data_IF_981028912539
#
_entry.id   IF_981028912539
#
_cell.length_a   1.000
_cell.length_b   1.000
_cell.length_c   1.000
_cell.angle_alpha   90.00
_cell.angle_beta   90.00
_cell.angle_gamma   90.00
#
_symmetry.space_group_name_H-M   'P 1'
#
loop_
_entity.id
_entity.type
_entity.pdbx_description
1 polymer ?
#
# COMPACT_ATOMS: atom_id res chain seq x y z
N UNK A 1 -12.14 -18.61 40.23
CA UNK A 1 -13.37 -18.05 39.43
C UNK A 1 -12.81 -16.50 39.95
N UNK A 2 -12.81 -16.21 41.35
CA UNK A 2 -12.32 -14.88 41.66
C UNK A 2 -11.07 -14.48 41.49
N UNK A 3 -10.31 -15.22 41.05
CA UNK A 3 -8.73 -15.03 40.57
C UNK A 3 -8.84 -14.07 39.04
N UNK A 4 -9.53 -14.36 38.30
CA UNK A 4 -9.69 -14.67 36.98
C UNK A 4 -10.29 -12.98 36.54
N UNK A 5 -11.46 -12.95 37.99
CA UNK A 5 -12.07 -11.57 37.69
C UNK A 5 -11.15 -10.62 38.50
N UNK A 6 -10.38 -10.99 39.22
CA UNK A 6 -9.65 -10.00 39.84
C UNK A 6 -8.58 -9.71 38.88
N UNK A 7 -7.75 -10.25 37.85
CA UNK A 7 -6.59 -10.01 37.05
C UNK A 7 -7.87 -9.08 36.02
N UNK A 8 -8.58 -9.45 35.09
CA UNK A 8 -9.40 -8.73 34.70
C UNK A 8 -9.82 -7.64 34.81
N UNK A 9 -9.82 -7.30 36.17
CA UNK A 9 -10.31 -5.68 37.01
C UNK A 9 -9.06 -5.10 36.92
N UNK A 10 -7.94 -5.80 37.05
CA UNK A 10 -6.28 -5.13 36.73
C UNK A 10 -6.17 -4.52 35.74
N UNK A 11 -6.55 -6.02 34.97
CA UNK A 11 -6.11 -5.53 33.20
C UNK A 11 -7.01 -3.98 32.68
N UNK A 12 -7.93 -4.17 32.85
CA UNK A 12 -8.88 -2.57 32.65
C UNK A 12 -8.47 -1.67 32.79
N UNK A 13 -8.05 -1.39 34.00
CA UNK A 13 -7.08 -0.37 34.78
C UNK A 13 -6.29 0.03 34.44
N UNK A 14 -5.45 -1.33 34.06
CA UNK A 14 -3.83 -0.96 33.54
C UNK A 14 -4.44 -0.44 31.66
N UNK A 15 -5.14 -1.04 30.88
CA UNK A 15 -5.61 -0.15 29.59
C UNK A 15 -6.18 0.88 29.61
N UNK A 16 -6.92 1.13 31.16
CA UNK A 16 -7.44 2.69 31.23
C UNK A 16 -6.34 3.59 31.48
N UNK A 17 -6.02 3.19 31.94
CA UNK A 17 -4.59 4.57 32.37
C UNK A 17 -3.52 4.90 31.60
N UNK A 18 -3.73 3.70 30.11
CA UNK A 18 -3.03 4.29 28.87
C UNK A 18 -1.73 3.88 29.01
N UNK A 19 -1.36 2.52 29.97
CA UNK A 19 -0.46 1.72 30.38
C UNK A 19 -0.38 0.86 29.05
N UNK A 20 0.22 0.50 28.28
CA UNK A 20 0.60 -0.20 27.31
C UNK A 20 0.81 -1.49 27.63
N UNK A 21 -0.73 -2.52 28.20
CA UNK A 21 -1.16 -3.53 28.74
C UNK A 21 -1.58 -4.40 27.57
N UNK A 22 -0.30 -5.18 27.55
CA UNK A 22 -0.34 -6.42 26.69
C UNK A 22 -0.91 -7.60 26.95
N UNK A 23 -2.51 -8.10 26.92
CA UNK A 23 -3.26 -9.06 26.96
C UNK A 23 -2.63 -10.22 26.98
N UNK A 24 -1.44 -10.59 26.60
CA UNK A 24 -0.85 -11.70 26.42
C UNK A 24 -0.24 -11.92 28.23
N UNK A 25 0.72 -10.26 28.49
CA UNK A 25 1.29 -10.80 29.83
C UNK A 25 0.54 -11.17 30.95
N UNK A 26 -0.78 -10.36 30.61
CA UNK A 26 -1.99 -10.95 31.88
C UNK A 26 -2.23 -12.67 31.39
N UNK A 27 -2.29 -12.73 30.12
CA UNK A 27 -3.46 -14.90 29.79
C UNK A 27 -1.80 -15.65 30.23
N UNK A 28 -0.83 -14.96 30.26
CA UNK A 28 0.38 -16.07 30.69
C UNK A 28 0.56 -16.26 31.91
N UNK A 29 -0.58 -15.39 32.83
CA UNK A 29 -0.68 -15.93 34.86
C UNK A 29 -1.67 -17.18 34.84
N UNK A 30 -2.06 -17.00 34.28
CA UNK A 30 -2.92 -18.70 33.85
C UNK A 30 -2.89 -19.36 32.82
N UNK A 31 -3.51 -20.65 33.33
CA UNK A 31 -3.19 -21.73 32.74
C UNK A 31 -4.72 -22.38 32.66
N UNK A 32 -4.89 -23.77 31.19
CA UNK A 32 -5.86 -24.37 31.08
C UNK A 32 -6.85 -23.09 30.75
N UNK A 33 -8.19 -23.72 31.85
CA UNK A 33 -9.69 -22.93 31.60
C UNK A 33 -9.80 -21.62 32.05
N UNK A 34 -8.84 -21.28 33.07
CA UNK A 34 -9.08 -20.03 33.31
C UNK A 34 -8.70 -19.29 32.80
N UNK A 35 -7.45 -19.31 31.47
CA UNK A 35 -6.67 -18.51 30.77
C UNK A 35 -7.64 -18.58 29.66
N UNK A 36 -8.50 -19.68 29.25
CA UNK A 36 -9.53 -19.32 28.26
C UNK A 36 -10.63 -18.46 28.83
N UNK A 37 -11.03 -18.57 29.98
CA UNK A 37 -12.13 -17.54 30.15
C UNK A 37 -11.60 -16.21 30.49
N UNK A 38 -10.44 -15.87 31.00
CA UNK A 38 -9.72 -14.31 30.83
C UNK A 38 -9.72 -13.93 29.39
N UNK A 39 -9.45 -14.19 28.64
CA UNK A 39 -9.32 -14.31 27.06
C UNK A 39 -10.67 -13.90 26.61
N UNK A 40 -11.67 -14.62 26.62
CA UNK A 40 -12.91 -14.32 26.44
C UNK A 40 -13.72 -13.12 27.03
N UNK A 41 -13.01 -13.08 28.35
CA UNK A 41 -13.45 -11.54 28.97
C UNK A 41 -12.85 -10.12 28.59
N UNK A 42 -11.80 -10.61 28.19
CA UNK A 42 -10.85 -9.70 27.72
C UNK A 42 -11.19 -8.79 26.31
N UNK A 43 -11.17 -9.77 25.47
CA UNK A 43 -12.00 -9.70 24.14
C UNK A 43 -13.32 -9.18 24.20
N UNK A 44 -13.96 -9.48 24.81
CA UNK A 44 -15.54 -8.68 25.08
C UNK A 44 -15.64 -7.21 25.53
N UNK A 45 -14.22 -7.18 26.62
CA UNK A 45 -14.29 -5.71 26.99
C UNK A 45 -13.64 -4.91 25.88
N UNK A 46 -12.46 -5.49 25.27
CA UNK A 46 -11.90 -4.34 24.23
C UNK A 46 -12.90 -4.48 23.05
N UNK A 47 -13.49 -4.93 22.94
CA UNK A 47 -14.69 -4.79 21.49
C UNK A 47 -15.85 -3.56 22.04
N UNK A 48 -15.90 -3.81 23.37
CA UNK A 48 -16.55 -2.11 24.08
C UNK A 48 -15.93 -0.75 24.50
N UNK A 49 -14.64 -1.14 24.83
CA UNK A 49 -13.71 -0.14 25.25
C UNK A 49 -13.83 0.81 24.04
N UNK A 50 -13.75 2.40 24.40
CA UNK A 50 -13.51 3.63 23.52
C UNK A 50 -12.09 3.21 22.88
N UNK A 51 -12.02 3.38 21.52
CA UNK A 51 -10.59 3.80 21.23
C UNK A 51 -10.23 4.62 21.54
N UNK A 52 -8.71 4.17 21.53
CA UNK A 52 -7.95 5.60 22.26
C UNK A 52 -8.14 6.74 21.23
N UNK A 53 -8.19 7.73 21.83
CA UNK A 53 -8.32 9.13 21.02
C UNK A 53 -6.73 9.08 19.36
N UNK A 54 -6.73 9.09 18.44
CA UNK A 54 -5.87 8.74 17.54
C UNK A 54 -4.77 10.44 17.45
N UNK A 55 -3.57 9.41 18.40
CA UNK A 55 -2.09 10.67 18.51
C UNK A 55 -0.98 10.41 16.93
N UNK A 56 -1.51 11.59 16.21
CA UNK A 56 -0.47 11.40 14.75
C UNK A 56 1.01 11.82 15.54
N UNK A 57 0.92 11.84 16.63
CA UNK A 57 3.00 12.30 16.78
C UNK A 57 3.02 11.07 17.41
N UNK A 58 2.41 10.35 18.41
CA UNK A 58 3.18 8.90 18.69
C UNK A 58 2.97 7.98 17.69
N UNK A 59 2.40 7.76 16.20
CA UNK A 59 2.05 6.78 15.02
C UNK A 59 2.99 7.42 14.20
N UNK A 60 3.71 8.66 14.42
CA UNK A 60 4.67 9.62 13.24
C UNK A 60 6.24 8.51 14.43
N UNK A 61 6.53 8.89 15.13
CA UNK A 61 7.77 8.03 16.10
C UNK A 61 7.13 6.22 16.31
N UNK A 62 6.10 5.79 16.24
CA UNK A 62 6.20 4.51 16.04
C UNK A 62 7.27 4.07 14.72
N UNK A 63 7.42 2.53 14.69
CA UNK A 63 8.21 1.79 13.63
C UNK A 63 7.34 1.01 12.29
N UNK A 64 5.70 1.83 12.90
CA UNK A 64 4.50 1.34 11.99
C UNK A 64 4.51 2.79 11.01
N UNK A 65 4.54 3.59 10.74
CA UNK A 65 4.53 4.54 10.01
C UNK A 65 5.08 4.67 8.74
N UNK A 66 5.96 3.84 8.76
CA UNK A 66 6.81 3.70 6.81
C UNK A 66 6.04 2.65 6.66
N UNK A 67 5.36 1.77 6.73
CA UNK A 67 4.18 0.42 6.67
C UNK A 67 3.09 1.22 6.24
N UNK A 68 2.61 2.25 6.70
CA UNK A 68 0.87 2.69 6.49
C UNK A 68 1.44 3.23 5.35
N UNK A 69 2.40 4.07 5.31
CA UNK A 69 2.93 4.76 4.12
C UNK A 69 2.83 4.10 2.69
N UNK A 70 3.34 2.86 2.57
CA UNK A 70 3.31 1.79 1.65
C UNK A 70 1.66 1.49 1.48
N UNK A 71 1.08 0.91 2.30
CA UNK A 71 0.05 0.80 2.62
C UNK A 71 -0.72 1.78 1.34
N UNK A 72 -0.47 2.77 1.93
CA UNK A 72 -1.38 4.08 1.58
C UNK A 72 -1.10 4.28 0.01
N UNK A 73 0.18 4.22 -0.23
CA UNK A 73 0.79 4.15 -2.05
C UNK A 73 0.35 3.10 -2.53
N UNK A 74 -0.24 1.84 -1.41
CA UNK A 74 -0.20 1.24 -2.75
C UNK A 74 -2.06 0.98 -2.98
N UNK A 75 -3.07 1.81 -1.94
CA UNK A 75 -4.33 2.22 -2.38
C UNK A 75 -4.30 3.50 -3.13
N UNK A 76 -3.69 4.23 -2.64
CA UNK A 76 -3.74 5.47 -4.20
C UNK A 76 -3.05 5.60 -5.23
N UNK A 77 -2.35 3.92 -5.54
CA UNK A 77 -1.56 3.91 -6.76
C UNK A 77 -2.21 3.47 -7.68
N UNK A 78 -1.82 3.30 -9.08
CA UNK A 78 -2.15 2.49 -10.42
C UNK A 78 -1.73 0.51 -10.60
N UNK A 79 -1.17 0.73 -9.35
CA UNK A 79 -0.24 -0.71 -9.32
C UNK A 79 -0.31 -1.77 -8.28
N UNK A 80 -1.50 -1.56 -7.77
CA UNK A 80 -2.23 -2.41 -6.79
C UNK A 80 -1.12 -2.31 -5.75
N UNK A 81 -0.54 -3.82 -5.15
CA UNK A 81 0.39 -4.28 -4.02
C UNK A 81 1.44 -4.38 -4.73
N UNK A 82 2.14 -4.00 -5.51
CA UNK A 82 3.61 -3.65 -6.37
C UNK A 82 4.33 -3.11 -5.21
N UNK A 83 4.16 -1.92 -4.43
CA UNK A 83 4.55 -0.84 -3.37
C UNK A 83 5.60 -1.78 -2.36
N UNK A 84 3.95 -2.85 -2.33
CA UNK A 84 4.64 -3.64 -0.44
C UNK A 84 5.37 -4.87 -0.93
N UNK A 85 4.88 -5.16 -1.89
CA UNK A 85 5.43 -6.44 -2.76
C UNK A 85 6.67 -6.83 -3.00
N UNK A 86 7.32 -5.93 -4.20
CA UNK A 86 8.79 -5.67 -5.41
C UNK A 86 9.69 -5.88 -3.71
N UNK A 87 9.70 -4.53 -3.22
CA UNK A 87 10.92 -4.82 -2.36
C UNK A 87 10.80 -5.09 -1.25
N UNK A 88 9.55 -6.40 -0.62
CA UNK A 88 10.22 -7.43 0.00
C UNK A 88 10.43 -8.57 -0.41
N UNK A 89 9.99 -8.68 -1.60
CA UNK A 89 10.76 -10.18 -2.33
C UNK A 89 11.99 -9.56 -3.04
N UNK A 90 12.69 -8.59 -2.76
CA UNK A 90 14.56 -8.06 -3.20
C UNK A 90 14.94 -8.53 -1.88
N UNK A 91 14.26 -8.10 -0.64
CA UNK A 91 14.56 -8.44 0.72
C UNK A 91 15.10 -9.60 0.76
N UNK A 92 13.84 -10.55 0.64
CA UNK A 92 13.95 -11.82 0.83
C UNK A 92 15.30 -12.58 0.29
N UNK A 93 15.27 -12.36 -1.22
CA UNK A 93 16.85 -12.82 -1.93
C UNK A 93 17.70 -11.95 -1.63
N UNK A 94 18.04 -10.98 -0.45
CA UNK A 94 19.02 -10.23 -0.46
C UNK A 94 19.88 -9.73 -1.57
N UNK A 95 18.60 -9.31 -2.74
CA UNK A 95 19.26 -8.16 -4.22
C UNK A 95 19.18 -7.02 -3.11
N UNK A 96 20.11 -6.27 -4.32
CA UNK A 96 20.19 -4.86 -4.31
C UNK A 96 19.39 -4.57 -5.76
N UNK A 97 18.88 -3.19 -5.24
CA UNK A 97 18.09 -2.66 -6.10
C UNK A 97 19.08 -2.48 -7.50
N UNK A 98 20.06 -2.15 -7.45
CA UNK A 98 20.90 -2.39 -8.78
C UNK A 98 20.97 -3.81 -9.50
N UNK A 99 21.14 -4.62 -8.78
CA UNK A 99 21.30 -5.80 -9.36
C UNK A 99 20.08 -6.72 -9.70
N UNK A 100 19.13 -6.40 -9.39
CA UNK A 100 17.36 -5.87 -9.77
C UNK A 100 17.30 -5.66 -11.10
N UNK A 101 18.40 -4.37 -11.42
CA UNK A 101 17.70 -3.41 -12.70
C UNK A 101 18.78 -4.15 -13.56
N UNK A 102 20.26 -4.34 -13.67
CA UNK A 102 21.09 -5.11 -14.05
C UNK A 102 20.71 -6.57 -14.92
N UNK A 103 20.02 -7.09 -13.65
CA UNK A 103 19.50 -8.53 -14.29
C UNK A 103 18.24 -8.38 -15.16
N UNK A 104 17.52 -7.36 -15.03
CA UNK A 104 16.24 -7.47 -15.33
C UNK A 104 16.76 -6.71 -17.04
N UNK A 105 17.39 -5.84 -17.18
CA UNK A 105 17.83 -4.70 -18.30
C UNK A 105 18.49 -6.21 -19.38
N UNK A 106 19.67 -7.19 -18.88
CA UNK A 106 20.25 -8.49 -19.23
C UNK A 106 19.13 -9.04 -19.70
N UNK A 107 17.87 -9.42 -19.35
CA UNK A 107 17.20 -10.59 -19.40
C UNK A 107 16.05 -9.99 -20.40
N UNK A 108 16.52 -8.41 -20.56
CA UNK A 108 15.39 -8.05 -21.55
C UNK A 108 16.19 -8.09 -22.91
N UNK A 109 16.76 -8.42 -22.52
CA UNK A 109 18.46 -8.00 -24.09
C UNK A 109 18.94 -6.51 -23.98
N UNK A 110 18.58 -5.38 -23.02
CA UNK A 110 18.64 -3.71 -22.71
C UNK A 110 19.74 -3.95 -22.05
N UNK A 111 21.36 -4.18 -22.09
CA UNK A 111 21.86 -4.15 -20.87
C UNK A 111 22.37 -2.48 -20.94
N UNK A 112 22.50 -1.96 -22.33
CA UNK A 112 22.91 -0.60 -22.66
C UNK A 112 21.77 0.32 -21.80
N UNK A 113 20.86 0.38 -21.71
CA UNK A 113 19.43 0.81 -20.89
C UNK A 113 19.06 0.67 -19.63
N UNK A 114 20.36 0.18 -18.70
CA UNK A 114 19.87 0.25 -17.36
C UNK A 114 19.32 1.09 -16.39
N UNK A 115 19.41 2.03 -17.11
CA UNK A 115 19.13 3.71 -16.22
C UNK A 115 17.97 3.87 -16.10
N UNK A 116 17.60 3.50 -17.66
CA UNK A 116 15.74 3.62 -17.89
C UNK A 116 15.03 2.63 -17.54
N UNK A 117 15.54 1.70 -17.53
CA UNK A 117 14.74 0.19 -16.64
C UNK A 117 14.80 0.82 -15.33
N UNK A 118 15.88 1.03 -14.52
CA UNK A 118 16.17 0.94 -13.08
C UNK A 118 14.93 2.51 -12.76
N UNK A 119 14.56 3.45 -13.57
CA UNK A 119 13.43 4.20 -13.69
C UNK A 119 12.66 3.52 -13.61
N UNK A 120 11.90 2.73 -14.41
CA UNK A 120 10.44 2.26 -14.52
C UNK A 120 10.69 1.08 -13.30
N UNK A 121 11.29 0.33 -13.53
CA UNK A 121 11.34 -0.57 -11.88
C UNK A 121 11.15 0.27 -10.89
N UNK A 122 11.64 1.86 -10.66
CA UNK A 122 11.66 2.49 -9.61
C UNK A 122 10.07 2.93 -9.46
N UNK A 123 9.67 3.60 -10.71
CA UNK A 123 8.05 4.18 -11.16
C UNK A 123 7.11 2.54 -10.33
N UNK A 124 7.70 1.41 -10.61
CA UNK A 124 6.81 0.25 -10.04
C UNK A 124 6.63 0.00 -8.39
N UNK A 125 7.79 0.57 -8.04
CA UNK A 125 8.18 0.34 -6.60
C UNK A 125 7.47 1.53 -5.58
N UNK A 126 7.34 2.75 -6.47
CA UNK A 126 6.31 3.57 -6.13
C UNK A 126 4.79 3.95 -5.89
N UNK A 127 4.45 2.51 -7.13
CA UNK A 127 2.74 2.61 -7.53
C UNK A 127 3.05 3.61 -8.56
N UNK A 128 3.41 4.28 -8.70
CA UNK A 128 3.63 5.39 -10.51
C UNK A 128 3.18 4.73 -11.46
N UNK A 129 3.57 3.41 -11.65
CA UNK A 129 3.06 2.96 -13.33
C UNK A 129 2.39 2.21 -13.13
N UNK A 130 1.36 2.02 -14.02
CA UNK A 130 0.03 1.44 -14.30
C UNK A 130 0.01 -0.23 -14.49
N UNK A 131 -0.25 -0.77 -13.79
CA UNK A 131 -0.16 -2.46 -14.14
C UNK A 131 0.07 -2.76 -15.51
N UNK A 132 -1.57 -2.56 -15.97
CA UNK A 132 -1.99 -2.32 -17.25
C UNK A 132 -0.98 -2.56 -18.33
N UNK A 133 -0.02 -1.34 -18.14
CA UNK A 133 0.98 -1.19 -19.21
C UNK A 133 1.98 -1.88 -19.58
N UNK A 134 2.37 -2.45 -18.42
CA UNK A 134 3.35 -3.59 -18.21
C UNK A 134 3.53 -5.00 -19.11
N UNK A 135 3.87 -5.20 -20.16
CA UNK A 135 4.18 -6.32 -21.23
C UNK A 135 4.66 -7.62 -19.87
N UNK A 136 4.29 -8.45 -20.20
CA UNK A 136 4.29 -9.99 -19.52
C UNK A 136 5.75 -9.97 -20.01
N UNK A 137 6.95 -9.77 -20.72
CA UNK A 137 7.79 -10.15 -21.07
C UNK A 137 8.50 -9.60 -19.64
N UNK A 138 8.32 -8.73 -19.63
CA UNK A 138 9.20 -7.70 -18.22
C UNK A 138 8.64 -8.58 -17.01
N UNK A 139 7.12 -8.89 -16.74
CA UNK A 139 6.98 -9.93 -15.88
C UNK A 139 7.44 -10.96 -14.97
N UNK A 140 7.90 -11.75 -16.36
CA UNK A 140 8.45 -12.91 -16.30
C UNK A 140 9.66 -12.70 -16.08
N UNK A 141 10.71 -11.86 -16.80
CA UNK A 141 11.42 -11.48 -16.01
C UNK A 141 11.98 -10.98 -14.87
N UNK A 142 10.95 -10.36 -14.51
CA UNK A 142 10.99 -10.28 -12.94
C UNK A 142 10.57 -10.95 -12.12
N UNK A 143 9.79 -12.36 -12.73
CA UNK A 143 9.61 -13.35 -11.87
C UNK A 143 10.84 -13.89 -11.95
N UNK A 144 10.86 -14.72 -13.00
CA UNK A 144 12.54 -15.29 -12.67
C UNK A 144 13.43 -14.75 -11.71
N UNK A 145 13.98 -13.62 -11.62
CA UNK A 145 15.06 -13.02 -10.61
C UNK A 145 14.37 -12.82 -9.12
N UNK A 146 13.13 -12.60 -8.69
CA UNK A 146 12.77 -12.67 -7.79
C UNK A 146 12.17 -14.04 -7.24
N UNK A 147 11.95 -15.08 -7.84
CA UNK A 147 11.37 -16.28 -8.00
C UNK A 147 9.80 -16.35 -7.57
N UNK A 148 8.89 -15.45 -8.36
CA UNK A 148 7.80 -15.55 -8.27
C UNK A 148 6.77 -15.93 -9.68
N UNK A 149 6.00 -16.04 -10.24
CA UNK A 149 5.71 -16.52 -11.44
C UNK A 149 5.13 -14.91 -12.03
N UNK A 150 4.75 -14.83 -13.14
CA UNK A 150 4.71 -13.67 -14.16
C UNK A 150 2.80 -13.58 -13.47
N UNK A 151 2.15 -14.76 -13.67
CA UNK A 151 1.06 -14.35 -13.54
C UNK A 151 0.46 -14.17 -11.78
N UNK A 152 1.80 -14.41 -10.93
CA UNK A 152 1.55 -13.69 -9.41
C UNK A 152 1.68 -12.25 -9.20
N UNK A 153 2.70 -11.56 -10.24
CA UNK A 153 3.13 -10.49 -10.00
C UNK A 153 2.08 -9.51 -10.83
N UNK A 154 1.07 -10.49 -11.93
CA UNK A 154 0.14 -9.27 -12.67
C UNK A 154 -0.97 -9.50 -11.58
N UNK A 155 -1.55 -10.42 -10.78
CA UNK A 155 -2.50 -10.55 -9.98
C UNK A 155 -2.30 -9.03 -8.74
N UNK A 156 -0.91 -9.47 -7.97
CA UNK A 156 -0.44 -8.52 -6.94
C UNK A 156 -0.84 -6.90 -7.83
N UNK A 157 -0.22 -6.49 -8.49
CA UNK A 157 -0.55 -5.28 -9.87
C UNK A 157 -1.95 -4.99 -9.43
N UNK A 158 -2.88 -6.06 -9.68
CA UNK A 158 -4.54 -5.39 -10.13
C UNK A 158 -5.61 -5.60 -8.92
N UNK A 159 -4.60 -6.28 -7.39
CA UNK A 159 -5.17 -6.67 -6.34
C UNK A 159 -5.95 -5.39 -5.83
N UNK A 160 -5.63 -4.11 -6.01
CA UNK A 160 -5.81 -2.95 -5.39
C UNK A 160 -6.12 -1.89 -6.19
N UNK A 161 -6.04 -2.04 -7.97
CA UNK A 161 -6.49 -1.45 -8.85
C UNK A 161 -7.89 -0.58 -8.60
N UNK A 162 -8.35 0.33 -8.49
CA UNK A 162 -9.80 1.54 -8.54
C UNK A 162 -10.29 0.97 -9.74
N UNK A 163 -10.69 -0.40 -9.62
CA UNK A 163 -11.50 -0.83 -10.89
C UNK A 163 -11.44 -2.17 -11.32
N UNK A 164 -11.06 -3.21 -10.79
CA UNK A 164 -10.89 -4.57 -10.90
C UNK A 164 -11.78 -5.32 -9.50
N UNK A 165 -12.84 -4.43 -8.63
CA UNK A 165 -13.70 -4.81 -7.82
C UNK A 165 -15.15 -4.82 -8.49
N UNK A 166 -15.82 -6.03 -8.61
CA UNK A 166 -17.57 -6.76 -9.02
C UNK A 166 -17.88 -5.44 -9.06
N UNK A 167 -18.68 -5.79 -10.38
CA UNK A 167 -19.90 -4.95 -9.76
C UNK A 167 -21.02 -5.61 -9.30
N UNK A 168 -20.67 -5.07 -8.05
CA UNK A 168 -21.93 -5.25 -7.06
C UNK A 168 -22.12 -3.72 -6.48
N UNK A 169 -23.57 -3.67 -7.13
CA UNK A 169 -24.73 -2.53 -6.34
C UNK A 169 -24.43 -1.38 -5.51
N UNK A 170 -24.06 -0.33 -5.86
CA UNK A 170 -24.23 0.74 -5.22
C UNK A 170 -22.95 1.78 -5.14
N UNK A 171 -23.13 2.70 -6.08
CA UNK A 171 -22.26 3.54 -6.77
C UNK A 171 -23.10 4.96 -5.04
N UNK A 172 -22.33 4.40 -3.99
CA UNK A 172 -22.73 5.75 -3.75
C UNK A 172 -21.69 6.05 -4.01
N UNK A 173 -21.99 7.74 -4.78
CA UNK A 173 -21.53 8.85 -5.20
C UNK A 173 -21.02 10.01 -4.52
N UNK A 174 -19.78 9.98 -3.70
CA UNK A 174 -19.78 11.18 -2.83
C UNK A 174 -19.55 12.42 -3.79
N UNK A 175 -20.66 12.98 -4.39
CA UNK A 175 -20.49 14.03 -4.84
C UNK A 175 -20.47 15.41 -4.06
N UNK A 176 -19.76 16.21 -3.76
CA UNK A 176 -18.71 17.05 -3.23
C UNK A 176 -19.92 18.67 -4.14
N UNK A 177 -20.87 19.18 -3.84
CA UNK A 177 -21.68 19.80 -4.17
C UNK A 177 -21.23 21.54 -3.75
N UNK A 178 -19.99 21.56 -4.86
CA UNK A 178 -19.53 22.96 -4.90
C UNK A 178 -20.69 23.93 -4.98
N UNK A 179 -21.61 24.40 -3.72
CA UNK A 179 -22.15 25.49 -3.93
C UNK A 179 -21.37 26.64 -4.21
N UNK A 180 -21.11 27.33 -5.80
CA UNK A 180 -20.87 28.32 -6.20
C UNK A 180 -21.23 29.49 -5.61
N UNK A 181 -20.84 30.53 -4.69
CA UNK A 181 -21.06 31.76 -4.13
C UNK A 181 -21.13 32.55 -5.29
N UNK A 182 -22.20 33.14 -5.64
CA UNK A 182 -22.94 34.04 -6.94
C UNK A 182 -22.15 35.41 -6.33
N UNK A 183 -21.77 35.55 -5.37
CA UNK A 183 -20.28 36.52 -4.78
C UNK A 183 -19.25 37.09 -5.82
N UNK A 184 -18.32 35.90 -6.13
CA UNK A 184 -17.56 35.15 -7.17
C UNK A 184 -17.47 35.35 -8.83
N UNK A 185 -18.78 35.52 -9.11
CA UNK A 185 -18.63 35.67 -10.22
C UNK A 185 -17.71 37.10 -11.26
N UNK A 186 -16.60 36.61 -10.67
CA UNK A 186 -15.49 37.75 -11.88
C UNK A 186 -15.89 37.56 -13.42
N UNK A 187 -16.07 38.63 -14.11
CA UNK A 187 -16.04 38.78 -15.81
C UNK A 187 -14.63 37.71 -16.09
N UNK A 188 -14.64 36.67 -17.03
CA UNK A 188 -13.47 35.99 -17.17
C UNK A 188 -13.85 36.22 -18.97
N UNK A 189 -13.07 37.29 -19.60
CA UNK A 189 -13.14 37.44 -21.07
C UNK A 189 -12.36 36.37 -21.65
N UNK A 190 -13.28 35.91 -22.71
CA UNK A 190 -12.56 35.01 -23.62
C UNK A 190 -11.25 35.19 -23.81
N UNK A 191 -9.65 34.41 -23.87
CA UNK A 191 -9.03 34.49 -24.45
C UNK A 191 -8.77 32.94 -24.84
N UNK A 192 -8.59 32.42 -26.24
CA UNK A 192 -8.15 30.74 -26.33
C UNK A 192 -6.94 31.11 -25.80
N UNK A 193 -6.66 29.85 -25.05
CA UNK A 193 -5.06 29.33 -24.54
C UNK A 193 -4.68 29.15 -25.69
N UNK A 194 -3.65 30.00 -26.64
CA UNK A 194 -2.31 29.58 -26.71
C UNK A 194 -2.04 28.05 -26.77
N UNK A 195 -1.92 27.19 -27.53
CA UNK A 195 -1.43 25.80 -26.99
C UNK A 195 -0.08 26.05 -26.67
N UNK A 196 0.60 25.55 -25.42
CA UNK A 196 1.71 25.68 -25.61
C UNK A 196 2.33 24.39 -25.92
N UNK A 197 3.04 24.59 -27.47
CA UNK A 197 4.14 24.12 -27.39
C UNK A 197 4.84 23.40 -26.46
N UNK A 198 5.28 22.04 -26.17
CA UNK A 198 6.47 21.85 -25.94
C UNK A 198 6.12 20.60 -26.43
N UNK A 199 7.42 19.92 -27.51
CA UNK A 199 8.71 19.32 -27.92
C UNK A 199 8.58 18.86 -26.74
N UNK A 200 7.95 17.27 -26.82
CA UNK A 200 8.96 16.09 -26.94
C UNK A 200 7.91 14.73 -27.59
N UNK A 201 7.88 14.66 -28.86
CA UNK A 201 7.21 13.58 -29.34
C UNK A 201 8.81 12.71 -29.19
N UNK A 202 9.01 12.13 -28.57
CA UNK A 202 9.94 11.45 -27.59
C UNK A 202 9.09 9.95 -28.23
N UNK A 203 10.00 9.34 -29.42
CA UNK A 203 9.91 8.45 -30.15
C UNK A 203 10.06 7.37 -29.29
N UNK A 204 8.50 6.61 -28.74
CA UNK A 204 8.26 5.79 -27.78
C UNK A 204 9.42 4.65 -27.68
N UNK A 205 10.17 4.23 -27.41
CA UNK A 205 11.45 3.68 -27.51
C UNK A 205 11.29 2.21 -27.40
N UNK A 206 12.03 1.24 -27.01
CA UNK A 206 11.61 -0.36 -26.81
C UNK A 206 10.80 -0.32 -25.80
N UNK A 207 12.31 -0.02 -24.71
CA UNK A 207 11.66 0.24 -22.64
C UNK A 207 10.56 0.48 -22.38
N UNK A 208 9.89 1.84 -23.17
CA UNK A 208 8.62 2.40 -23.08
C UNK A 208 7.80 1.57 -23.42
N UNK A 209 7.65 0.47 -24.73
CA UNK A 209 6.68 -0.11 -25.21
C UNK A 209 6.59 -1.57 -24.41
N UNK A 210 8.25 -1.76 -23.83
CA UNK A 210 7.93 -2.66 -22.60
C UNK A 210 7.11 -2.78 -21.32
N UNK A 211 7.09 -1.18 -20.94
CA UNK A 211 6.88 -0.72 -19.44
C UNK A 211 5.28 -0.12 -19.38
N UNK A 212 4.98 0.59 -20.55
CA UNK A 212 3.88 1.12 -20.64
C UNK A 212 3.07 1.17 -22.15
N UNK A 213 3.26 0.16 -22.75
CA UNK A 213 2.46 -0.59 -24.14
C UNK A 213 1.87 -1.88 -23.87
N UNK A 214 1.72 -2.12 -22.94
CA UNK A 214 0.52 -3.41 -22.82
C UNK A 214 -1.19 -3.11 -22.94
#
# INVERSE_FOLDING_TARGET
MADVDTLLKEYIAAHRAGEEADPRDWLARLEGRERALLAAMIDTYLERAPAPEWDPEAFRQSGLAPLAERIDLALQGQAGTWPALLPSLSHKRRLKRSEVVARLAGALGLPDRQDKVGSYYHEMERGLLPAEGVQDRVLEALGSILGQSAEALRAAGRELAPGAGSDVAGATAFAREARVDPAFAVDAVSAPPASPGTDDDEEWDEVDRLFRGG
#
